data_IF_866873197655
#
_entry.id   IF_866873197655
#
_cell.length_a   1.000
_cell.length_b   1.000
_cell.length_c   1.000
_cell.angle_alpha   90.00
_cell.angle_beta   90.00
_cell.angle_gamma   90.00
#
_symmetry.space_group_name_H-M   'P 1'
#
loop_
_entity.id
_entity.type
_entity.pdbx_description
1 polymer ?
#
# COMPACT_ATOMS: atom_id res chain seq x y z
N UNK A 1 -103.57 22.02 -49.44
CA UNK A 1 -103.88 22.32 -48.26
C UNK A 1 -103.08 21.75 -47.06
N UNK A 2 -102.82 22.96 -46.20
CA UNK A 2 -101.66 21.79 -44.90
C UNK A 2 -103.03 20.98 -44.48
N UNK A 3 -102.99 19.38 -44.03
CA UNK A 3 -103.61 18.95 -43.37
C UNK A 3 -102.90 19.27 -41.49
N UNK A 4 -103.94 19.79 -40.78
CA UNK A 4 -103.48 20.00 -39.40
C UNK A 4 -103.54 18.59 -38.69
N UNK A 5 -102.05 18.42 -38.28
CA UNK A 5 -101.60 17.06 -37.45
C UNK A 5 -101.59 17.92 -36.35
N UNK A 6 -102.83 16.95 -35.11
CA UNK A 6 -102.78 17.20 -33.83
C UNK A 6 -101.64 16.20 -33.14
N UNK A 7 -100.78 17.16 -32.66
CA UNK A 7 -99.83 15.96 -31.94
C UNK A 7 -100.16 16.53 -30.11
N UNK A 8 -100.34 15.34 -29.12
CA UNK A 8 -100.98 15.61 -27.81
C UNK A 8 -99.78 15.61 -27.21
N UNK A 9 -98.54 16.45 -26.99
CA UNK A 9 -97.20 16.25 -26.24
C UNK A 9 -97.55 15.91 -24.88
N UNK A 10 -98.63 15.67 -24.27
CA UNK A 10 -98.65 15.36 -23.22
C UNK A 10 -98.35 16.31 -21.69
N UNK A 11 -98.95 16.00 -20.43
CA UNK A 11 -98.83 16.71 -19.36
C UNK A 11 -97.18 17.06 -18.86
N UNK A 12 -96.64 18.03 -19.67
CA UNK A 12 -95.20 18.59 -18.79
C UNK A 12 -94.62 19.96 -20.03
N UNK A 13 -93.25 19.73 -20.26
CA UNK A 13 -92.96 21.31 -20.89
C UNK A 13 -91.38 20.51 -21.72
N UNK A 14 -91.49 19.02 -21.56
CA UNK A 14 -90.31 19.14 -22.13
C UNK A 14 -90.07 18.62 -24.15
N UNK A 15 -91.51 18.98 -24.16
CA UNK A 15 -91.71 18.96 -25.69
C UNK A 15 -92.37 20.98 -25.88
N UNK A 16 -91.82 20.96 -26.97
CA UNK A 16 -92.43 22.72 -27.37
C UNK A 16 -92.40 22.36 -28.76
N UNK A 17 -93.90 22.82 -29.06
CA UNK A 17 -93.86 23.50 -30.44
C UNK A 17 -94.22 24.41 -30.86
N UNK A 18 -93.29 25.11 -31.62
CA UNK A 18 -93.28 26.49 -32.70
C UNK A 18 -94.44 26.28 -33.74
N UNK A 19 -93.90 27.30 -34.62
CA UNK A 19 -94.69 27.60 -35.93
C UNK A 19 -94.41 26.73 -37.01
N UNK A 20 -92.63 26.55 -36.76
CA UNK A 20 -91.88 25.96 -38.09
C UNK A 20 -90.91 24.74 -37.01
N UNK A 21 -91.01 24.67 -35.91
CA UNK A 21 -90.01 23.47 -35.28
C UNK A 21 -90.78 22.67 -34.13
N UNK A 22 -89.99 22.38 -33.84
CA UNK A 22 -91.03 20.95 -32.34
C UNK A 22 -89.37 21.22 -32.10
N UNK A 23 -89.02 21.40 -30.35
CA UNK A 23 -87.62 21.46 -30.04
C UNK A 23 -88.32 20.21 -28.71
N UNK A 24 -87.25 19.71 -28.10
CA UNK A 24 -87.22 18.98 -26.55
C UNK A 24 -86.15 19.38 -25.94
N UNK A 25 -86.83 19.43 -24.27
CA UNK A 25 -86.06 20.44 -23.41
C UNK A 25 -85.06 19.74 -23.02
N UNK A 26 -83.70 20.08 -23.08
CA UNK A 26 -82.65 19.07 -23.16
C UNK A 26 -82.02 19.52 -21.49
N UNK A 27 -82.38 20.15 -20.69
CA UNK A 27 -81.71 20.93 -19.61
C UNK A 27 -83.33 20.34 -18.52
N UNK A 28 -82.93 19.15 -18.59
CA UNK A 28 -83.93 18.66 -17.28
C UNK A 28 -83.35 18.32 -15.91
N UNK A 29 -84.41 18.66 -14.72
CA UNK A 29 -83.96 18.63 -13.39
C UNK A 29 -84.14 17.76 -12.63
N UNK A 30 -85.27 16.58 -13.16
CA UNK A 30 -85.91 15.32 -12.51
C UNK A 30 -85.13 14.30 -12.59
N UNK A 31 -85.07 13.12 -12.14
CA UNK A 31 -84.69 11.81 -11.77
C UNK A 31 -85.75 10.33 -12.09
N UNK A 32 -85.64 9.71 -13.04
CA UNK A 32 -86.06 8.57 -13.08
C UNK A 32 -85.30 7.20 -12.26
N UNK A 33 -86.28 6.52 -12.39
CA UNK A 33 -85.64 5.20 -11.84
C UNK A 33 -84.95 4.06 -13.52
N UNK A 34 -85.07 4.38 -14.27
CA UNK A 34 -84.51 3.69 -15.31
C UNK A 34 -83.16 3.78 -15.57
N UNK A 35 -83.11 2.08 -15.45
CA UNK A 35 -81.23 1.69 -15.40
C UNK A 35 -80.98 1.08 -16.49
N UNK A 36 -82.02 0.67 -17.67
CA UNK A 36 -81.47 0.44 -18.67
C UNK A 36 -82.27 1.17 -19.98
N UNK A 37 -81.78 1.19 -21.02
CA UNK A 37 -82.43 1.05 -22.53
C UNK A 37 -81.96 1.24 -23.82
N UNK A 38 -82.11 0.72 -24.86
CA UNK A 38 -81.70 0.90 -25.94
C UNK A 38 -80.61 2.29 -26.03
N UNK A 39 -81.30 3.30 -26.21
CA UNK A 39 -80.18 4.78 -26.49
C UNK A 39 -79.53 5.23 -25.75
N UNK A 40 -79.83 5.08 -24.34
CA UNK A 40 -79.35 5.75 -23.19
C UNK A 40 -79.96 7.04 -23.04
N UNK A 41 -80.81 7.20 -23.93
CA UNK A 41 -81.52 8.44 -23.45
C UNK A 41 -83.08 8.26 -23.21
N UNK A 42 -83.85 8.74 -22.37
CA UNK A 42 -85.02 8.75 -21.58
C UNK A 42 -85.46 9.90 -22.26
N UNK A 43 -87.25 10.28 -22.59
CA UNK A 43 -88.07 11.29 -22.68
C UNK A 43 -88.72 11.23 -21.31
N UNK A 44 -88.62 12.41 -20.88
CA UNK A 44 -89.32 12.66 -19.21
C UNK A 44 -90.66 13.60 -19.56
N UNK A 45 -91.41 13.62 -18.95
CA UNK A 45 -92.14 15.30 -18.87
C UNK A 45 -91.06 16.66 -19.11
N UNK A 46 -90.29 16.42 -18.18
CA UNK A 46 -89.62 17.81 -18.26
C UNK A 46 -88.16 17.86 -19.43
N UNK A 47 -88.41 16.81 -20.67
CA UNK A 47 -87.60 16.56 -21.04
C UNK A 47 -86.80 15.50 -21.87
N UNK A 48 -85.89 15.54 -22.80
CA UNK A 48 -84.68 14.27 -22.75
C UNK A 48 -83.76 14.57 -21.77
N UNK A 49 -83.54 13.16 -21.66
CA UNK A 49 -81.75 13.29 -21.02
C UNK A 49 -81.32 11.59 -20.48
N UNK A 50 -80.32 11.77 -20.58
CA UNK A 50 -79.39 10.27 -20.28
C UNK A 50 -80.20 9.39 -18.81
N UNK A 51 -80.02 7.89 -18.81
CA UNK A 51 -81.32 7.60 -17.84
C UNK A 51 -80.51 7.99 -16.52
N UNK A 52 -82.16 8.17 -15.86
CA UNK A 52 -81.63 8.67 -14.73
C UNK A 52 -81.73 8.08 -13.33
N UNK A 53 -81.51 6.81 -13.40
CA UNK A 53 -81.45 5.87 -12.44
C UNK A 53 -80.11 5.14 -12.32
N UNK A 54 -79.21 5.78 -12.35
CA UNK A 54 -77.59 5.04 -12.12
C UNK A 54 -77.51 6.24 -10.67
N UNK A 55 -77.02 4.56 -9.94
CA UNK A 55 -76.66 5.48 -8.40
C UNK A 55 -74.56 5.94 -8.56
N UNK A 56 -74.39 6.44 -7.44
CA UNK A 56 -72.97 6.95 -7.42
C UNK A 56 -72.42 6.14 -7.70
N UNK A 57 -71.34 6.15 -8.71
CA UNK A 57 -70.11 5.68 -9.51
C UNK A 57 -70.96 4.69 -10.44
N UNK A 58 -72.20 4.56 -10.87
CA UNK A 58 -72.32 4.14 -12.53
C UNK A 58 -72.11 4.52 -13.36
N UNK A 59 -71.95 4.42 -14.41
CA UNK A 59 -71.68 4.99 -15.53
C UNK A 59 -72.58 4.41 -16.58
N UNK A 60 -73.27 4.74 -17.80
CA UNK A 60 -73.65 4.47 -18.88
C UNK A 60 -72.72 3.90 -19.88
N UNK A 61 -72.82 2.40 -19.85
CA UNK A 61 -72.38 1.27 -20.37
C UNK A 61 -73.24 0.68 -21.47
N UNK A 62 -72.30 0.06 -22.46
CA UNK A 62 -72.99 -1.07 -23.69
C UNK A 62 -72.85 -2.42 -23.16
N UNK A 63 -74.29 -2.75 -23.02
CA UNK A 63 -74.46 -4.26 -22.71
C UNK A 63 -74.50 -5.10 -23.72
N UNK A 64 -73.26 -5.20 -24.30
CA UNK A 64 -73.35 -6.14 -26.01
C UNK A 64 -74.61 -7.73 -25.87
N UNK A 65 -75.09 -7.87 -24.96
CA UNK A 65 -75.83 -9.25 -24.85
C UNK A 65 -77.28 -8.69 -24.63
N UNK A 66 -77.05 -7.74 -24.17
CA UNK A 66 -78.88 -7.47 -23.94
C UNK A 66 -78.99 -5.67 -25.20
N UNK A 67 -78.15 -5.67 -25.65
CA UNK A 67 -78.05 -4.33 -26.58
C UNK A 67 -78.73 -3.40 -26.49
N UNK A 68 -78.42 -2.87 -25.17
CA UNK A 68 -78.62 -1.72 -24.25
C UNK A 68 -77.96 -0.53 -23.59
N UNK A 69 -78.00 0.30 -23.40
CA UNK A 69 -77.15 0.89 -23.12
C UNK A 69 -77.80 0.76 -21.19
N UNK A 70 -76.83 0.47 -20.59
CA UNK A 70 -77.27 0.53 -18.43
C UNK A 70 -76.36 1.38 -18.35
N UNK A 71 -77.04 1.65 -16.73
CA UNK A 71 -76.27 2.15 -15.44
C UNK A 71 -75.21 0.56 -14.98
N UNK A 72 -74.04 0.45 -15.22
CA UNK A 72 -73.49 -0.25 -14.60
C UNK A 72 -72.10 0.51 -13.90
N UNK A 73 -71.80 -0.05 -12.58
CA UNK A 73 -70.49 -0.05 -12.00
C UNK A 73 -69.30 0.56 -12.64
N UNK A 74 -68.64 1.31 -13.09
CA UNK A 74 -67.97 1.61 -13.39
C UNK A 74 -66.58 0.61 -13.48
N UNK A 75 -66.64 -0.48 -14.68
CA UNK A 75 -65.75 -1.39 -14.27
C UNK A 75 -64.10 -0.92 -14.89
N UNK A 76 -63.39 0.07 -14.61
CA UNK A 76 -62.28 0.42 -14.41
C UNK A 76 -61.66 -0.21 -13.03
N UNK A 77 -60.64 -0.99 -13.51
CA UNK A 77 -59.30 -1.83 -12.11
C UNK A 77 -59.33 -0.36 -11.78
N UNK A 78 -59.87 -0.11 -10.84
CA UNK A 78 -59.65 1.15 -9.43
C UNK A 78 -58.28 0.74 -9.08
N UNK A 79 -57.15 1.04 -9.50
CA UNK A 79 -55.95 1.20 -8.71
C UNK A 79 -56.22 2.68 -6.86
N UNK A 80 -56.05 1.67 -5.79
CA UNK A 80 -56.04 2.28 -4.88
C UNK A 80 -54.54 2.57 -3.96
N UNK A 81 -55.13 3.65 -3.55
CA UNK A 81 -53.44 4.15 -2.67
C UNK A 81 -53.68 5.51 -2.59
N UNK A 82 -52.42 5.96 -1.78
CA UNK A 82 -51.75 6.92 -1.96
C UNK A 82 -50.47 7.52 -1.92
N UNK A 83 -49.92 8.79 -2.08
CA UNK A 83 -48.54 8.93 -1.67
C UNK A 83 -48.05 10.49 -1.29
N UNK A 84 -46.68 10.57 -0.99
CA UNK A 84 -46.10 11.93 -0.64
C UNK A 84 -45.61 12.33 -2.03
N UNK A 85 -45.81 13.48 -1.75
CA UNK A 85 -44.44 14.31 -2.76
C UNK A 85 -42.94 13.97 -2.87
N UNK A 86 -42.30 13.36 -3.51
CA UNK A 86 -41.30 12.92 -3.70
C UNK A 86 -41.10 11.48 -3.26
N UNK A 87 -42.06 10.80 -3.07
CA UNK A 87 -41.68 9.14 -2.98
C UNK A 87 -41.94 8.40 -3.99
N UNK A 88 -41.21 7.84 -4.50
CA UNK A 88 -41.27 6.36 -5.65
C UNK A 88 -42.76 5.53 -5.18
N UNK A 89 -43.19 5.56 -6.31
CA UNK A 89 -44.75 4.53 -6.11
C UNK A 89 -44.12 3.39 -6.80
N UNK A 90 -45.25 2.41 -5.44
CA UNK A 90 -44.52 1.10 -5.84
C UNK A 90 -46.08 0.56 -5.13
N UNK A 91 -46.19 -0.95 -5.88
CA UNK A 91 -47.84 -1.69 -5.34
C UNK A 91 -47.33 -2.57 -4.24
N UNK A 92 -47.83 -2.45 -3.46
CA UNK A 92 -48.48 -3.24 -2.01
C UNK A 92 -49.48 -4.27 -1.94
N UNK A 93 -50.54 -4.34 -2.69
CA UNK A 93 -51.20 -5.28 -3.43
C UNK A 93 -51.73 -5.51 -5.18
N UNK A 94 -52.33 -6.29 -5.22
CA UNK A 94 -52.86 -6.19 -6.54
C UNK A 94 -53.94 -5.20 -7.54
N UNK A 95 -54.34 -4.18 -6.91
CA UNK A 95 -54.86 -3.16 -7.11
C UNK A 95 -54.79 -1.87 -5.96
N UNK A 96 -53.25 -1.89 -5.22
CA UNK A 96 -52.92 -1.11 -4.74
C UNK A 96 -51.88 -0.49 -4.83
N UNK A 97 -51.67 1.04 -4.72
CA UNK A 97 -49.88 1.69 -4.63
C UNK A 97 -49.70 2.08 -3.10
N UNK A 98 -48.57 2.34 -2.92
CA UNK A 98 -47.92 3.14 -1.51
C UNK A 98 -46.41 3.91 -2.28
N UNK A 99 -46.01 4.14 -1.08
CA UNK A 99 -44.91 4.80 -1.36
C UNK A 99 -43.91 4.90 -0.24
N UNK A 100 -42.99 5.11 -0.22
CA UNK A 100 -42.41 4.91 1.49
C UNK A 100 -40.77 6.22 1.43
N UNK A 101 -41.02 6.83 2.44
CA UNK A 101 -39.69 7.88 2.64
C UNK A 101 -38.38 7.44 2.60
N UNK A 102 -38.37 5.76 2.47
CA UNK A 102 -36.86 5.13 2.28
C UNK A 102 -36.44 5.17 1.23
N UNK A 103 -37.44 5.34 -0.12
CA UNK A 103 -37.35 5.15 -1.32
C UNK A 103 -38.06 6.30 -2.44
N UNK A 104 -36.95 7.73 -2.17
CA UNK A 104 -36.83 8.70 -2.53
C UNK A 104 -36.66 9.57 -3.87
N UNK A 105 -37.33 10.40 -4.52
CA UNK A 105 -37.14 10.81 -5.49
C UNK A 105 -37.42 12.64 -5.16
N UNK A 106 -35.67 13.09 -5.16
CA UNK A 106 -35.88 14.56 -4.90
C UNK A 106 -35.79 15.46 -6.12
N UNK A 107 -37.54 15.53 -6.45
CA UNK A 107 -37.47 16.69 -8.22
C UNK A 107 -36.90 17.34 -7.93
N UNK A 108 -36.74 18.33 -7.22
CA UNK A 108 -35.87 19.74 -6.93
C UNK A 108 -34.31 19.46 -7.85
N UNK A 109 -33.97 18.54 -7.57
CA UNK A 109 -32.13 18.36 -7.43
C UNK A 109 -32.25 17.01 -8.64
N UNK A 110 -32.54 16.29 -8.71
CA UNK A 110 -33.31 15.00 -9.70
C UNK A 110 -32.30 14.34 -9.22
N UNK A 111 -32.32 14.02 -7.58
CA UNK A 111 -31.60 12.90 -7.05
C UNK A 111 -32.75 11.82 -6.27
N UNK A 112 -32.01 10.70 -6.59
CA UNK A 112 -32.38 9.17 -5.92
C UNK A 112 -31.71 8.85 -4.29
N UNK A 113 -32.60 9.03 -3.30
CA UNK A 113 -32.49 8.93 -1.47
C UNK A 113 -33.25 7.53 -2.05
N UNK A 114 -32.26 6.18 -0.87
CA UNK A 114 -32.57 4.98 -0.51
C UNK A 114 -32.29 5.47 1.33
N UNK A 115 -33.38 5.65 1.99
CA UNK A 115 -33.16 5.80 3.48
C UNK A 115 -33.04 6.97 3.79
N UNK A 116 -32.99 7.61 3.07
CA UNK A 116 -33.07 9.42 3.15
C UNK A 116 -33.92 10.22 1.71
N UNK A 117 -34.72 11.32 2.97
CA UNK A 117 -35.57 12.20 1.90
C UNK A 117 -34.58 13.37 1.54
N UNK A 118 -33.50 13.97 1.86
CA UNK A 118 -32.75 14.93 1.43
C UNK A 118 -31.62 13.92 0.87
N UNK A 119 -31.60 13.53 -0.07
CA UNK A 119 -30.13 12.77 -0.79
C UNK A 119 -29.57 13.83 -1.20
N UNK A 120 -28.11 14.10 -1.26
CA UNK A 120 -27.11 15.17 -1.51
C UNK A 120 -26.30 15.04 -2.48
N UNK A 121 -26.03 13.53 -3.25
CA UNK A 121 -25.93 13.11 -4.65
C UNK A 121 -26.92 12.10 -5.28
N UNK A 122 -26.66 11.96 -6.26
CA UNK A 122 -26.71 11.27 -7.51
C UNK A 122 -27.94 10.33 -6.99
N UNK A 123 -27.18 9.29 -6.32
CA UNK A 123 -27.89 8.72 -5.76
C UNK A 123 -27.00 8.40 -4.12
N UNK A 124 -28.29 8.58 -3.27
CA UNK A 124 -27.47 8.45 -2.01
C UNK A 124 -28.35 7.32 -1.16
N UNK A 125 -27.16 6.47 -0.78
CA UNK A 125 -27.83 5.36 0.51
C UNK A 125 -27.55 5.18 1.67
N UNK A 126 -28.55 5.63 2.34
CA UNK A 126 -28.51 5.94 4.08
C UNK A 126 -29.16 4.56 4.83
N UNK A 127 -28.02 4.25 5.51
CA UNK A 127 -28.69 3.43 6.29
C UNK A 127 -27.72 2.88 7.43
N UNK A 128 -28.35 2.85 8.39
CA UNK A 128 -27.34 2.01 10.17
C UNK A 128 -26.76 0.98 10.45
N UNK A 129 -27.02 -0.26 9.44
CA UNK A 129 -26.44 -1.45 9.40
C UNK A 129 -25.47 -1.93 8.77
N UNK A 130 -24.02 -2.59 8.91
CA UNK A 130 -23.58 -3.05 8.65
C UNK A 130 -23.84 -4.44 8.42
N UNK A 131 -24.57 -5.36 9.00
CA UNK A 131 -25.22 -6.30 8.94
C UNK A 131 -25.25 -6.65 7.48
N UNK A 132 -26.77 -5.95 6.92
CA UNK A 132 -26.88 -6.10 5.51
C UNK A 132 -26.00 -5.19 4.40
N UNK A 133 -25.24 -4.39 4.91
CA UNK A 133 -24.69 -3.16 4.02
C UNK A 133 -25.46 -2.63 3.18
N UNK A 134 -24.83 -0.97 2.91
CA UNK A 134 -25.72 0.00 2.58
C UNK A 134 -26.08 -0.69 0.78
N UNK A 135 -24.91 -1.24 0.26
CA UNK A 135 -24.81 -1.04 -1.13
C UNK A 135 -24.22 -2.83 -1.29
N UNK A 136 -25.20 -4.02 -2.10
CA UNK A 136 -24.60 -5.63 -2.16
C UNK A 136 -24.71 -5.75 -3.69
N UNK A 137 -23.46 -6.48 -4.01
CA UNK A 137 -23.63 -7.30 -5.35
C UNK A 137 -23.66 -8.72 -5.23
N UNK A 138 -24.53 -9.16 -5.41
CA UNK A 138 -24.12 -11.03 -4.93
C UNK A 138 -24.96 -11.74 -6.64
N UNK A 139 -24.03 -13.02 -6.55
CA UNK A 139 -24.56 -13.73 -7.54
C UNK A 139 -25.49 -14.88 -7.06
N UNK A 140 -25.33 -14.87 -5.67
CA UNK A 140 -26.54 -15.68 -4.82
C UNK A 140 -26.15 -15.51 -3.41
N UNK A 141 -27.25 -15.72 -2.21
CA UNK A 141 -27.66 -15.43 -0.93
C UNK A 141 -26.09 -15.57 -0.36
N UNK A 142 -25.16 -16.23 -1.01
CA UNK A 142 -23.60 -16.79 -0.66
C UNK A 142 -22.31 -16.01 -0.89
N UNK A 143 -22.96 -15.99 -1.89
CA UNK A 143 -21.35 -15.53 -2.88
C UNK A 143 -21.71 -13.92 -2.79
N UNK A 144 -21.82 -13.15 -2.07
CA UNK A 144 -21.37 -11.40 -2.85
C UNK A 144 -20.64 -10.58 -2.21
N UNK A 145 -20.29 -9.49 -2.56
CA UNK A 145 -19.51 -8.44 -2.14
C UNK A 145 -20.60 -6.98 -1.56
N UNK A 146 -20.35 -6.46 -0.34
CA UNK A 146 -21.11 -5.41 0.48
C UNK A 146 -20.04 -4.05 0.06
N UNK A 147 -20.86 -2.99 0.34
CA UNK A 147 -20.21 -1.91 0.48
C UNK A 147 -21.08 -1.47 1.48
N UNK A 148 -19.63 -0.86 2.60
CA UNK A 148 -20.94 -0.21 3.92
C UNK A 148 -19.88 1.48 3.77
N UNK A 149 -20.49 2.28 4.73
CA UNK A 149 -19.56 3.59 5.13
C UNK A 149 -20.07 3.67 6.54
N UNK A 150 -19.16 2.78 7.19
CA UNK A 150 -19.16 3.14 8.88
C UNK A 150 -19.27 4.23 9.75
N UNK A 151 -19.83 4.56 11.08
CA UNK A 151 -19.47 5.50 11.80
C UNK A 151 -18.56 6.86 11.70
N UNK A 152 -17.71 5.90 11.02
CA UNK A 152 -16.81 6.71 11.26
C UNK A 152 -16.23 7.67 9.49
N UNK A 153 -17.26 6.99 8.85
CA UNK A 153 -17.07 7.83 7.35
C UNK A 153 -16.23 7.01 6.72
N UNK A 154 -15.75 5.61 7.40
CA UNK A 154 -15.06 4.55 6.54
C UNK A 154 -15.36 3.83 5.71
N UNK A 155 -15.21 3.59 4.10
CA UNK A 155 -16.03 2.77 3.48
C UNK A 155 -15.11 1.62 3.56
N UNK A 156 -15.88 0.41 3.93
CA UNK A 156 -15.44 -0.67 3.79
C UNK A 156 -16.10 -1.94 2.69
N UNK A 157 -14.98 -2.39 2.22
CA UNK A 157 -15.41 -3.84 0.92
C UNK A 157 -15.74 -4.91 1.55
N UNK A 158 -16.54 -6.05 1.82
CA UNK A 158 -16.32 -6.82 2.40
C UNK A 158 -17.09 -8.24 1.57
N UNK A 159 -16.30 -9.71 1.66
CA UNK A 159 -16.62 -10.49 0.59
C UNK A 159 -17.04 -11.81 1.33
N UNK A 160 -18.25 -12.14 0.87
CA UNK A 160 -18.98 -13.41 1.81
C UNK A 160 -18.61 -13.00 3.65
N UNK A 161 -18.98 -11.94 3.55
CA UNK A 161 -18.82 -11.69 5.50
C UNK A 161 -17.31 -11.27 5.90
N UNK A 162 -16.33 -11.12 5.22
CA UNK A 162 -15.08 -10.80 5.21
C UNK A 162 -14.71 -9.66 5.06
N UNK A 163 -13.99 -8.81 5.88
CA UNK A 163 -13.83 -7.34 5.59
C UNK A 163 -12.44 -7.85 4.41
N UNK A 164 -12.40 -7.35 3.08
CA UNK A 164 -11.23 -6.98 2.29
C UNK A 164 -10.24 -6.10 2.45
N UNK A 165 -11.09 -4.61 2.35
CA UNK A 165 -10.08 -3.53 2.98
C UNK A 165 -11.33 -2.55 3.41
N UNK A 166 -10.67 -1.79 4.35
CA UNK A 166 -11.36 -0.39 4.92
C UNK A 166 -10.30 0.95 4.17
N UNK A 167 -11.02 1.51 3.96
CA UNK A 167 -10.73 2.68 3.59
C UNK A 167 -11.28 4.16 4.14
N UNK A 168 -10.25 4.18 5.03
CA UNK A 168 -10.69 5.68 5.88
C UNK A 168 -10.12 6.72 5.86
N UNK A 169 -10.40 7.89 6.26
CA UNK A 169 -10.01 9.33 6.72
C UNK A 169 -7.82 9.15 7.06
N UNK A 170 -8.06 8.16 7.94
CA UNK A 170 -6.94 8.14 8.62
C UNK A 170 -5.91 7.26 8.30
N UNK A 171 -6.25 6.14 7.61
CA UNK A 171 -5.48 4.99 7.06
C UNK A 171 -6.74 3.94 6.26
N UNK A 172 -5.69 3.54 5.25
CA UNK A 172 -6.53 2.21 4.59
C UNK A 172 -5.70 1.17 5.34
N UNK A 173 -6.89 0.05 5.91
CA UNK A 173 -6.55 -1.07 6.05
C UNK A 173 -6.77 -2.30 5.20
N UNK A 174 -5.76 -3.24 4.63
CA UNK A 174 -6.27 -4.04 3.78
C UNK A 174 -5.91 -5.44 4.84
N UNK A 175 -6.92 -6.32 5.32
CA UNK A 175 -7.51 -7.06 6.19
C UNK A 175 -6.88 -8.96 5.34
N UNK A 176 -6.56 -8.49 4.12
CA UNK A 176 -6.45 -9.79 3.20
C UNK A 176 -5.03 -9.79 2.51
N UNK A 177 -3.69 -10.55 1.81
CA UNK A 177 -2.62 -10.41 1.62
C UNK A 177 -2.99 -9.52 0.40
N UNK A 178 -2.10 -8.52 -0.07
CA UNK A 178 -1.57 -7.38 -1.07
C UNK A 178 -0.86 -8.01 -1.79
N UNK A 179 -1.37 -8.01 -3.52
CA UNK A 179 -0.56 -7.99 -3.97
C UNK A 179 -0.55 -6.49 -5.39
N UNK A 180 0.54 -5.94 -5.80
CA UNK A 180 0.49 -4.88 -6.55
C UNK A 180 1.05 -5.58 -8.08
N UNK A 181 0.57 -5.53 -9.24
CA UNK A 181 0.88 -6.64 -9.80
C UNK A 181 1.19 -5.84 -11.20
N UNK A 182 0.75 -3.71 -11.44
CA UNK A 182 0.89 -3.62 -12.62
C UNK A 182 2.33 -3.28 -12.26
N UNK A 183 3.18 -2.92 -14.15
CA UNK A 183 4.34 -2.31 -14.23
C UNK A 183 4.30 -1.22 -13.64
N UNK A 184 5.65 -0.26 -12.67
CA UNK A 184 5.48 0.71 -12.22
C UNK A 184 6.19 0.88 -10.85
N UNK A 185 5.83 1.48 -10.55
CA UNK A 185 6.54 2.48 -9.21
C UNK A 185 5.45 2.30 -8.01
N UNK A 186 5.61 1.74 -6.75
CA UNK A 186 5.12 2.57 -5.81
C UNK A 186 5.92 3.42 -4.73
N UNK A 187 5.03 4.48 -4.68
CA UNK A 187 5.59 5.58 -4.14
C UNK A 187 5.40 5.80 -2.47
N UNK A 188 6.11 6.16 -1.77
CA UNK A 188 5.95 6.02 -0.06
C UNK A 188 6.32 7.38 0.25
N UNK A 189 5.55 8.46 0.44
CA UNK A 189 5.94 9.63 1.06
C UNK A 189 6.89 9.60 2.83
N UNK A 190 7.06 8.52 3.32
CA UNK A 190 7.05 8.39 4.56
C UNK A 190 7.18 7.11 4.81
N UNK A 191 7.32 6.28 6.34
CA UNK A 191 7.91 5.46 6.62
C UNK A 191 7.43 3.71 6.08
N UNK A 192 8.02 3.06 6.04
CA UNK A 192 7.83 1.37 5.70
C UNK A 192 8.11 1.00 7.23
N UNK A 193 7.06 0.11 7.36
CA UNK A 193 6.90 -0.49 8.92
C UNK A 193 6.71 -1.88 8.48
N UNK A 194 7.44 -2.89 8.67
CA UNK A 194 6.81 -3.90 8.73
C UNK A 194 6.93 -4.43 10.54
N UNK A 195 5.78 -4.98 10.79
CA UNK A 195 5.15 -4.55 12.15
C UNK A 195 5.45 -6.51 12.75
N UNK A 196 5.68 -7.69 12.34
CA UNK A 196 6.04 -8.99 12.81
C UNK A 196 7.11 -9.02 13.34
N UNK A 197 7.25 -9.37 14.97
CA UNK A 197 8.13 -9.33 15.60
C UNK A 197 9.18 -10.51 15.41
N UNK A 198 8.68 -11.85 14.68
CA UNK A 198 9.18 -12.76 14.53
C UNK A 198 10.14 -12.43 13.29
N UNK A 199 9.50 -12.30 12.22
CA UNK A 199 10.44 -12.53 11.14
C UNK A 199 9.52 -11.64 10.20
N UNK A 200 10.48 -10.09 8.88
CA UNK A 200 9.90 -9.54 8.36
C UNK A 200 11.22 -9.34 7.05
N UNK A 201 10.64 -9.47 6.24
CA UNK A 201 11.94 -9.94 5.19
C UNK A 201 11.30 -8.70 3.87
N UNK A 202 12.09 -8.01 3.09
CA UNK A 202 12.51 -7.33 2.08
C UNK A 202 13.46 -8.86 0.70
N UNK A 203 12.33 -9.57 -0.07
CA UNK A 203 12.61 -10.40 -0.75
C UNK A 203 12.31 -9.97 -1.97
N UNK A 204 13.04 -10.19 -2.97
CA UNK A 204 13.48 -9.79 -4.76
C UNK A 204 13.54 -11.08 -5.45
N UNK A 205 13.27 -11.52 -6.66
CA UNK A 205 13.51 -12.27 -7.57
C UNK A 205 14.94 -11.85 -8.22
N UNK A 206 14.41 -10.81 -8.61
CA UNK A 206 16.01 -9.97 -9.31
C UNK A 206 16.61 -9.08 -8.22
N UNK A 207 17.80 -8.90 -8.96
CA UNK A 207 18.50 -7.50 -8.05
C UNK A 207 18.09 -7.21 -7.55
N UNK A 208 18.03 -6.22 -6.34
CA UNK A 208 17.35 -5.28 -5.61
C UNK A 208 18.78 -3.85 -5.18
N UNK A 209 18.54 -3.12 -5.45
CA UNK A 209 19.09 -1.92 -5.23
C UNK A 209 18.12 -0.93 -3.80
N UNK A 210 19.13 -0.42 -3.19
CA UNK A 210 18.74 0.42 -1.54
C UNK A 210 19.13 1.52 -1.74
N UNK A 211 18.80 2.49 -1.95
CA UNK A 211 19.39 4.18 -2.56
C UNK A 211 19.22 5.44 -1.52
N UNK A 212 20.08 6.09 -0.24
CA UNK A 212 19.08 6.89 -0.09
C UNK A 212 19.98 8.38 -0.50
N UNK A 213 19.06 9.57 -1.20
CA UNK A 213 19.53 10.58 -1.25
C UNK A 213 19.03 10.77 -2.93
N UNK A 214 19.70 12.08 -3.52
CA UNK A 214 19.77 12.32 -4.81
C UNK A 214 21.22 12.55 -5.43
N UNK A 215 21.30 13.55 -6.40
CA UNK A 215 22.87 14.08 -7.24
C UNK A 215 23.25 15.51 -6.21
N UNK A 216 22.71 15.89 -5.55
CA UNK A 216 22.91 17.16 -4.97
C UNK A 216 23.19 17.28 -3.77
N UNK A 217 22.70 16.25 -2.97
CA UNK A 217 23.19 16.32 -1.17
C UNK A 217 23.64 15.31 -0.75
N UNK A 218 24.74 15.33 -0.23
CA UNK A 218 25.33 14.17 1.04
C UNK A 218 24.16 13.75 1.62
N UNK A 219 23.66 12.21 1.40
CA UNK A 219 22.61 11.50 2.33
C UNK A 219 23.14 10.14 2.34
N UNK A 220 22.77 10.18 4.08
CA UNK A 220 23.51 8.35 4.54
C UNK A 220 22.56 7.37 4.69
N UNK A 221 22.86 5.94 3.72
CA UNK A 221 21.56 5.36 4.07
C UNK A 221 22.61 5.08 5.75
N UNK A 222 21.72 4.67 6.79
CA UNK A 222 21.53 4.38 7.94
C UNK A 222 20.99 2.81 8.20
N UNK A 223 22.25 1.65 8.70
CA UNK A 223 21.63 0.56 8.64
C UNK A 223 21.55 0.29 10.50
N UNK A 224 20.69 0.10 11.38
CA UNK A 224 20.75 0.04 12.68
C UNK A 224 20.03 -0.79 13.23
N UNK A 225 20.69 -2.06 14.12
CA UNK A 225 20.04 -2.73 15.13
C UNK A 225 20.14 -2.39 16.76
N UNK A 226 19.16 -3.04 17.24
CA UNK A 226 19.37 -2.74 18.59
C UNK A 226 19.64 -3.81 19.65
N UNK A 227 20.06 -3.78 20.81
CA UNK A 227 21.37 -4.50 21.63
C UNK A 227 22.09 -5.58 21.07
N UNK A 228 22.17 -6.36 21.03
CA UNK A 228 23.27 -7.70 20.47
C UNK A 228 23.41 -7.87 19.03
N UNK A 229 22.03 -7.00 18.58
CA UNK A 229 22.10 -7.72 17.18
C UNK A 229 22.86 -7.12 15.86
N UNK A 230 23.58 -8.03 14.83
CA UNK A 230 24.18 -7.87 14.16
C UNK A 230 23.66 -7.33 12.65
N UNK A 231 24.22 -6.43 11.80
CA UNK A 231 24.13 -6.42 10.30
C UNK A 231 24.86 -7.23 9.99
N UNK A 232 24.32 -8.30 9.26
CA UNK A 232 24.58 -9.24 8.53
C UNK A 232 24.88 -9.24 6.60
N UNK A 233 25.78 -10.22 6.20
CA UNK A 233 26.00 -9.83 4.72
C UNK A 233 25.94 -11.35 4.52
N UNK A 234 25.27 -12.68 4.05
CA UNK A 234 25.15 -13.11 3.99
C UNK A 234 24.73 -13.87 2.45
N UNK A 235 26.36 -13.88 1.95
CA UNK A 235 26.69 -14.46 0.74
C UNK A 235 26.56 -15.47 0.66
N UNK A 236 26.42 -16.42 -0.85
CA UNK A 236 26.13 -17.71 -0.93
C UNK A 236 27.31 -17.29 -2.30
N UNK A 237 28.07 -18.84 -2.40
CA UNK A 237 28.55 -19.01 -3.47
C UNK A 237 29.71 -18.39 -3.66
N UNK A 238 29.72 -17.70 -5.10
CA UNK A 238 31.10 -16.26 -4.97
C UNK A 238 30.80 -14.95 -4.87
N UNK A 239 29.36 -14.76 -4.44
CA UNK A 239 29.35 -13.77 -3.54
C UNK A 239 29.98 -12.72 -3.03
N UNK A 240 30.06 -11.72 -2.91
CA UNK A 240 31.01 -10.22 -2.54
C UNK A 240 30.77 -9.37 -1.63
N UNK A 241 31.01 -8.61 -0.89
CA UNK A 241 30.81 -7.46 -0.24
C UNK A 241 31.60 -6.19 -1.33
N UNK A 242 30.65 -5.47 -1.79
CA UNK A 242 31.89 -4.14 -3.14
C UNK A 242 31.43 -2.85 -2.17
N UNK A 243 32.40 -2.25 -2.39
CA UNK A 243 32.63 -1.10 -2.50
C UNK A 243 33.17 -0.05 -3.41
N UNK A 244 32.31 1.07 -3.86
CA UNK A 244 32.76 1.84 -5.38
C UNK A 244 33.32 3.04 -4.79
N UNK A 245 34.15 3.61 -5.44
CA UNK A 245 34.80 5.18 -4.94
C UNK A 245 36.28 4.96 -5.43
N UNK A 246 36.74 6.23 -5.33
CA UNK A 246 38.24 6.16 -5.57
C UNK A 246 38.74 5.72 -4.35
N UNK A 247 38.39 6.40 -3.08
CA UNK A 247 39.13 6.61 -1.91
C UNK A 247 38.20 5.26 -0.51
N UNK A 248 37.93 4.22 -1.23
CA UNK A 248 36.89 2.97 -0.94
C UNK A 248 37.36 3.01 0.98
N UNK A 249 36.62 2.91 2.03
CA UNK A 249 36.64 2.28 3.54
C UNK A 249 35.66 2.62 3.95
N UNK A 250 36.32 1.35 5.05
CA UNK A 250 35.78 1.17 6.57
C UNK A 250 36.19 1.90 7.33
N UNK A 251 35.39 2.37 8.13
CA UNK A 251 35.38 3.37 9.37
C UNK A 251 34.58 3.09 10.49
N UNK A 252 35.81 2.22 11.48
CA UNK A 252 35.22 2.13 13.15
C UNK A 252 35.79 3.26 13.34
N UNK A 253 34.28 4.37 13.25
CA UNK A 253 34.22 5.05 14.59
C UNK A 253 32.97 4.82 15.92
N UNK A 254 34.21 5.07 16.86
CA UNK A 254 33.45 4.57 18.54
C UNK A 254 33.37 5.97 18.89
N UNK A 255 31.85 6.12 19.36
CA UNK A 255 30.99 7.72 19.60
C UNK A 255 31.26 8.03 20.72
N UNK A 256 32.49 7.55 21.53
CA UNK A 256 32.65 8.58 22.75
C UNK A 256 33.95 9.49 22.24
N UNK A 257 33.99 10.14 23.58
CA UNK A 257 34.51 11.37 23.24
C UNK A 257 36.19 11.09 23.75
N UNK A 258 36.98 10.00 24.21
CA UNK A 258 38.36 9.84 24.13
C UNK A 258 38.48 8.36 23.95
N UNK A 259 37.30 7.62 23.22
CA UNK A 259 38.28 6.43 22.25
C UNK A 259 38.84 6.99 21.10
N UNK A 260 39.68 5.62 20.22
CA UNK A 260 39.99 6.06 19.14
C UNK A 260 39.73 5.26 17.73
N UNK A 261 39.51 5.92 16.90
CA UNK A 261 39.17 5.73 15.54
C UNK A 261 40.20 4.88 14.75
N UNK A 262 39.60 3.93 14.41
CA UNK A 262 40.29 3.39 13.30
C UNK A 262 39.85 3.38 11.42
N UNK A 263 40.35 3.25 10.52
CA UNK A 263 40.20 3.31 9.26
C UNK A 263 40.96 1.78 8.25
N UNK A 264 40.04 1.10 7.61
CA UNK A 264 41.14 0.43 6.79
C UNK A 264 40.20 0.55 5.16
N UNK A 265 41.34 1.01 4.83
CA UNK A 265 40.57 1.46 2.72
C UNK A 265 41.75 1.15 2.26
N UNK A 266 41.39 1.49 0.82
CA UNK A 266 42.79 2.07 -0.19
C UNK A 266 42.68 3.04 0.15
N UNK A 267 44.14 3.74 -0.33
CA UNK A 267 44.41 5.16 -0.53
C UNK A 267 44.69 5.33 -2.25
N UNK A 268 44.20 5.69 -2.47
CA UNK A 268 44.82 6.04 -4.22
C UNK A 268 45.68 7.68 -4.16
N UNK A 269 46.60 7.45 -4.80
CA UNK A 269 46.98 8.95 -4.82
C UNK A 269 46.58 10.12 -6.10
N UNK A 270 45.77 9.31 -6.79
CA UNK A 270 44.52 9.88 -7.55
C UNK A 270 45.32 10.16 -8.74
N UNK A 271 47.13 9.44 -9.13
CA UNK A 271 47.47 9.28 -10.07
C UNK A 271 46.68 8.58 -11.07
N UNK A 272 47.35 8.23 -12.36
CA UNK A 272 46.16 7.49 -13.33
C UNK A 272 46.98 5.73 -13.37
N UNK A 273 47.84 5.74 -12.08
CA UNK A 273 48.35 4.06 -12.18
C UNK A 273 47.45 3.77 -10.98
N UNK A 274 48.04 2.12 -11.07
CA UNK A 274 47.47 1.25 -10.17
C UNK A 274 48.60 1.35 -8.83
N UNK A 275 48.90 2.08 -7.96
CA UNK A 275 50.09 1.84 -7.47
C UNK A 275 49.26 2.23 -6.24
N UNK A 276 47.93 1.82 -5.79
CA UNK A 276 46.57 2.48 -4.96
C UNK A 276 47.66 1.16 -3.20
N UNK A 277 47.43 1.54 -2.41
CA UNK A 277 47.96 1.17 -1.32
C UNK A 277 46.63 0.36 -0.83
N UNK A 278 46.90 -0.74 0.09
CA UNK A 278 45.65 -1.14 1.16
C UNK A 278 46.39 -1.13 2.64
N UNK A 279 45.52 0.24 2.96
CA UNK A 279 46.42 0.33 4.37
C UNK A 279 45.42 0.37 5.79
N UNK A 280 46.02 0.12 7.27
CA UNK A 280 45.26 0.49 8.35
C UNK A 280 46.11 1.88 8.77
N UNK A 281 44.84 3.17 9.11
CA UNK A 281 45.11 3.52 10.19
C UNK A 281 44.80 4.31 11.51
N UNK A 282 44.81 5.54 11.94
CA UNK A 282 44.36 6.02 13.16
C UNK A 282 43.46 7.45 12.24
N UNK A 283 41.99 7.26 13.39
CA UNK A 283 41.54 8.75 12.99
C UNK A 283 40.44 8.23 12.30
N UNK A 284 39.37 9.64 11.71
CA UNK A 284 38.14 9.39 10.98
C UNK A 284 38.13 9.49 9.48
N UNK A 285 39.60 10.28 9.29
CA UNK A 285 39.91 10.29 7.59
C UNK A 285 41.22 9.54 7.28
N UNK A 286 40.41 8.84 5.98
CA UNK A 286 41.49 7.94 5.13
C UNK A 286 42.77 8.53 5.14
N UNK A 287 44.11 7.92 4.91
CA UNK A 287 45.54 7.92 4.60
C UNK A 287 46.34 9.06 5.52
N UNK A 288 45.11 8.85 6.72
CA UNK A 288 46.27 10.03 8.04
C UNK A 288 46.22 9.01 8.75
N UNK A 289 47.37 9.05 9.50
CA UNK A 289 48.37 8.29 10.50
C UNK A 289 47.91 6.82 10.20
N UNK A 290 48.83 6.19 8.95
CA UNK A 290 48.82 4.91 8.11
C UNK A 290 49.49 4.30 8.94
N UNK A 291 49.15 2.97 9.78
CA UNK A 291 50.18 2.19 10.54
C UNK A 291 50.61 0.77 10.01
N UNK A 292 49.76 0.34 8.64
CA UNK A 292 49.77 -1.33 8.28
C UNK A 292 49.64 -0.28 6.50
N UNK A 293 50.48 -1.00 5.58
CA UNK A 293 50.65 -0.96 4.42
C UNK A 293 50.59 -2.39 3.62
N UNK A 294 50.10 -2.43 2.84
CA UNK A 294 50.27 -3.52 1.56
C UNK A 294 50.14 -2.79 0.11
N UNK A 295 51.24 -2.28 -0.26
CA UNK A 295 51.88 -1.81 -1.64
C UNK A 295 51.26 -2.83 -3.07
N UNK A 296 50.76 -2.31 -4.14
CA UNK A 296 50.56 -3.25 -4.97
C UNK A 296 51.60 -4.02 -5.34
N UNK A 297 52.67 -4.04 -5.45
CA UNK A 297 54.31 -5.07 -5.16
C UNK A 297 53.83 -6.16 -4.25
N UNK A 298 53.11 -6.15 -3.22
CA UNK A 298 52.99 -7.03 -2.37
C UNK A 298 53.54 -7.46 -0.99
N UNK A 299 54.57 -5.56 -0.93
CA UNK A 299 55.16 -6.05 0.01
C UNK A 299 54.42 -5.03 1.08
N UNK A 300 54.44 -5.78 2.86
CA UNK A 300 53.86 -5.33 3.46
C UNK A 300 55.00 -3.69 4.46
N UNK A 301 54.33 -2.86 4.39
CA UNK A 301 55.17 -1.86 5.39
C UNK A 301 54.32 -1.90 7.22
N UNK A 302 55.36 -1.74 7.60
CA UNK A 302 54.78 -0.95 9.25
C UNK A 302 55.43 -0.19 9.77
N UNK A 303 54.57 1.00 9.70
CA UNK A 303 55.16 2.39 10.45
C UNK A 303 55.72 3.12 8.65
N UNK A 304 55.62 2.61 7.87
CA UNK A 304 55.62 3.29 6.33
C UNK A 304 54.80 2.64 5.83
N UNK A 305 54.66 3.94 4.02
CA UNK A 305 53.40 3.90 3.50
C UNK A 305 54.68 2.86 1.88
N UNK A 306 55.58 3.10 2.20
CA UNK A 306 56.48 2.64 0.75
C UNK A 306 57.28 1.73 1.24
N UNK A 307 57.03 0.67 1.11
CA UNK A 307 58.04 -0.58 1.80
C UNK A 307 59.00 -0.97 0.76
N UNK A 308 59.98 -0.99 0.91
CA UNK A 308 60.64 -1.73 -0.11
C UNK A 308 61.21 -2.96 -0.05
N UNK A 309 60.82 -3.71 0.77
CA UNK A 309 61.20 -5.14 0.71
C UNK A 309 60.01 -5.66 1.38
N UNK A 310 59.71 -7.56 1.13
CA UNK A 310 58.39 -7.98 1.20
C UNK A 310 57.80 -7.83 2.88
N UNK A 311 58.85 -7.25 3.63
CA UNK A 311 58.72 -6.75 5.25
C UNK A 311 59.37 -5.72 5.24
N UNK A 312 58.55 -4.71 5.34
CA UNK A 312 59.50 -3.50 5.73
C UNK A 312 59.26 -2.69 6.92
N UNK A 313 59.87 -2.65 8.12
CA UNK A 313 59.23 -1.85 9.48
C UNK A 313 60.21 -0.74 9.64
N UNK A 314 59.67 0.43 9.62
CA UNK A 314 60.03 1.65 10.09
C UNK A 314 59.48 2.10 11.12
N UNK A 315 60.77 1.38 12.56
CA UNK A 315 60.83 1.46 13.50
C UNK A 315 61.56 0.72 14.48
N UNK A 316 60.88 0.20 15.57
CA UNK A 316 61.75 -0.84 16.93
C UNK A 316 60.77 -2.60 16.23
N UNK A 317 61.61 -3.35 15.86
CA UNK A 317 60.85 -4.65 15.38
C UNK A 317 61.52 -5.68 16.38
N UNK A 318 60.63 -6.62 17.02
CA UNK A 318 60.83 -7.52 18.30
C UNK A 318 60.40 -8.66 17.94
N UNK A 319 61.21 -9.68 17.22
CA UNK A 319 60.70 -11.62 16.90
C UNK A 319 61.19 -11.95 18.38
N UNK A 320 60.29 -12.57 18.93
CA UNK A 320 60.35 -12.99 20.57
C UNK A 320 59.19 -14.51 20.59
N UNK A 321 59.49 -15.32 21.72
CA UNK A 321 58.67 -16.16 22.23
C UNK A 321 57.46 -15.40 22.80
N UNK A 322 56.68 -15.82 22.63
CA UNK A 322 55.55 -16.02 23.67
C UNK A 322 55.49 -15.66 25.19
N UNK A 323 56.53 -16.20 25.69
CA UNK A 323 56.14 -15.53 27.02
C UNK A 323 57.42 -15.26 27.83
N UNK A 324 58.75 -14.77 26.85
CA UNK A 324 60.12 -14.23 27.14
C UNK A 324 60.08 -12.78 26.24
N UNK A 325 60.56 -12.33 27.49
CA UNK A 325 61.08 -10.81 27.13
C UNK A 325 62.61 -10.58 26.55
N UNK A 326 62.57 -12.15 25.58
CA UNK A 326 64.24 -12.28 25.16
C UNK A 326 63.71 -12.50 23.49
N UNK A 327 64.60 -12.44 22.39
CA UNK A 327 64.35 -12.80 20.86
C UNK A 327 64.95 -12.05 20.29
N UNK A 328 65.07 -11.73 18.99
CA UNK A 328 65.70 -11.17 18.24
C UNK A 328 65.20 -9.34 17.97
N UNK A 329 65.71 -8.68 18.59
CA UNK A 329 65.29 -6.82 18.87
C UNK A 329 66.27 -6.46 17.45
N UNK A 330 65.55 -5.23 17.13
CA UNK A 330 66.12 -4.55 15.93
C UNK A 330 65.60 -3.14 16.87
N UNK A 331 66.40 -2.31 17.64
CA UNK A 331 65.89 -0.50 17.86
C UNK A 331 65.57 0.29 16.88
N UNK A 332 65.27 1.26 16.75
CA UNK A 332 64.93 2.24 15.58
C UNK A 332 66.33 3.15 14.74
N UNK A 333 67.30 2.60 15.91
CA UNK A 333 69.23 2.95 15.14
C UNK A 333 69.53 1.77 13.94
N UNK A 334 68.80 0.18 14.64
CA UNK A 334 69.42 -0.71 13.60
C UNK A 334 70.49 -1.90 14.16
N UNK A 335 70.52 -1.66 15.29
CA UNK A 335 71.31 -2.44 16.40
C UNK A 335 70.32 -3.63 16.51
N UNK A 336 70.90 -4.51 16.58
CA UNK A 336 70.30 -5.78 16.80
C UNK A 336 70.82 -6.25 17.86
N UNK A 337 69.87 -6.76 18.99
CA UNK A 337 69.88 -7.14 20.30
C UNK A 337 69.40 -9.16 19.88
N UNK A 338 70.35 -10.02 21.07
CA UNK A 338 69.47 -11.32 20.63
C UNK A 338 69.49 -11.66 22.20
N UNK A 339 68.61 -11.38 23.25
CA UNK A 339 67.78 -11.81 24.57
C UNK A 339 68.21 -10.63 24.92
N UNK A 340 68.71 -9.42 24.15
CA UNK A 340 68.26 -8.05 25.38
C UNK A 340 67.07 -6.85 24.56
N UNK A 341 66.99 -5.84 24.88
CA UNK A 341 66.35 -5.07 24.24
C UNK A 341 67.32 -3.64 24.15
N UNK A 342 68.45 -3.73 24.92
CA UNK A 342 69.15 -2.50 24.53
C UNK A 342 70.44 -2.70 24.37
N UNK A 343 70.66 -3.32 22.86
CA UNK A 343 71.94 -3.40 22.14
C UNK A 343 72.34 -1.50 22.16
N UNK A 344 73.97 -2.13 22.85
CA UNK A 344 74.70 -1.36 22.75
C UNK A 344 75.75 -0.88 21.52
N UNK A 345 75.42 -2.18 20.79
CA UNK A 345 76.61 -2.63 19.53
C UNK A 345 75.66 -2.68 19.05
N UNK A 346 76.01 -2.85 17.26
CA UNK A 346 75.22 -2.98 16.43
C UNK A 346 74.80 -4.63 16.56
N UNK A 347 75.77 -5.50 16.82
CA UNK A 347 74.78 -6.94 17.34
C UNK A 347 75.04 -7.11 18.88
N UNK A 348 74.36 -7.28 19.65
CA UNK A 348 74.75 -7.07 21.19
C UNK A 348 74.01 -8.64 22.13
N UNK A 349 74.33 -9.65 22.25
CA UNK A 349 73.72 -10.71 22.65
C UNK A 349 74.13 -10.97 24.18
N UNK A 350 72.63 -11.39 25.02
CA UNK A 350 72.47 -11.61 26.26
C UNK A 350 73.89 -12.65 26.71
N UNK A 351 74.32 -12.08 28.03
CA UNK A 351 75.23 -13.03 28.57
C UNK A 351 74.54 -14.49 28.29
N UNK A 352 75.77 -15.25 28.52
CA UNK A 352 75.53 -16.55 28.53
C UNK A 352 75.64 -16.99 29.78
N UNK A 353 74.48 -18.12 30.26
CA UNK A 353 74.11 -18.75 31.71
C UNK A 353 74.85 -19.94 31.50
N UNK A 354 74.31 -20.90 32.49
CA UNK A 354 75.03 -22.08 33.05
C UNK A 354 73.90 -23.31 31.46
N UNK A 355 72.85 -22.70 31.52
CA UNK A 355 71.78 -22.96 30.99
C UNK A 355 71.86 -23.12 29.67
N UNK A 356 72.53 -21.93 29.15
CA UNK A 356 72.39 -21.43 28.09
C UNK A 356 73.65 -20.49 27.20
N UNK A 357 74.07 -21.10 26.06
CA UNK A 357 75.76 -20.20 25.64
C UNK A 357 74.72 -18.76 25.06
N UNK A 358 75.31 -17.98 24.77
CA UNK A 358 74.99 -16.95 24.16
C UNK A 358 75.09 -16.74 22.63
N UNK A 359 76.30 -18.07 22.41
CA UNK A 359 75.75 -18.62 20.77
C UNK A 359 76.50 -20.11 21.16
N UNK A 360 75.95 -20.35 20.12
CA UNK A 360 76.33 -21.88 19.82
C UNK A 360 76.40 -22.05 18.23
N UNK A 361 77.64 -22.97 18.45
CA UNK A 361 78.34 -23.08 16.99
C UNK A 361 77.81 -24.50 16.98
N UNK A 362 77.69 -25.06 16.23
CA UNK A 362 77.45 -26.92 16.14
C UNK A 362 78.89 -27.45 15.81
N UNK A 363 78.94 -28.71 16.06
CA UNK A 363 80.52 -29.56 15.07
C UNK A 363 80.29 -29.55 13.48
N UNK A 364 80.51 -29.38 13.00
CA UNK A 364 80.66 -29.96 11.17
C UNK A 364 81.98 -30.06 11.30
N UNK A 365 81.82 -30.78 9.44
CA UNK A 365 83.16 -30.92 8.43
C UNK A 365 83.47 -29.80 8.06
N UNK A 366 84.63 -29.08 8.36
CA UNK A 366 85.50 -27.99 7.18
C UNK A 366 84.79 -27.88 6.40
N UNK A 367 85.17 -26.63 5.73
CA UNK A 367 84.81 -26.29 4.17
C UNK A 367 85.63 -26.47 3.20
N UNK A 368 85.83 -27.02 2.16
CA UNK A 368 86.89 -27.65 1.31
C UNK A 368 87.16 -26.16 0.98
N UNK A 369 86.45 -25.04 0.97
CA UNK A 369 86.89 -24.09 0.31
C UNK A 369 86.87 -22.52 1.84
N UNK A 370 87.16 -22.42 2.54
CA UNK A 370 86.66 -21.81 3.65
C UNK A 370 86.90 -20.07 3.32
N UNK A 371 86.18 -19.11 3.29
CA UNK A 371 85.96 -17.40 2.94
C UNK A 371 86.54 -16.79 3.86
N UNK A 372 87.62 -16.14 4.17
CA UNK A 372 88.39 -15.29 4.84
C UNK A 372 87.01 -14.93 5.75
N UNK A 373 87.05 -15.15 7.07
CA UNK A 373 86.27 -13.87 8.49
C UNK A 373 85.06 -15.49 8.47
N UNK A 374 85.51 -16.34 7.86
CA UNK A 374 84.19 -17.56 8.52
C UNK A 374 84.53 -18.03 9.95
N UNK A 375 83.59 -18.26 10.80
CA UNK A 375 84.02 -18.94 11.50
C UNK A 375 83.14 -20.64 11.66
N UNK A 376 83.74 -21.26 12.12
CA UNK A 376 83.24 -22.93 11.99
C UNK A 376 83.87 -23.76 13.33
N UNK A 377 83.44 -24.68 13.78
CA UNK A 377 83.78 -25.65 14.44
C UNK A 377 84.13 -27.00 14.51
N UNK A 378 85.67 -27.17 14.11
CA UNK A 378 85.43 -28.68 13.31
C UNK A 378 85.34 -30.12 14.34
N UNK A 379 85.14 -29.51 15.84
CA UNK A 379 85.28 -30.65 16.98
C UNK A 379 86.24 -30.76 17.90
N UNK A 380 87.34 -30.39 16.91
CA UNK A 380 88.66 -30.06 17.64
C UNK A 380 89.32 -28.68 18.42
N UNK A 381 88.69 -27.73 17.54
CA UNK A 381 89.25 -26.72 18.53
C UNK A 381 88.05 -25.61 17.96
N UNK A 382 87.80 -24.14 18.84
CA UNK A 382 87.04 -23.28 18.79
C UNK A 382 87.40 -22.09 18.14
#
# INVERSE_FOLDING_TARGET
GPGSTTINIGAGNGISLSADAITIDTDTTSTTSVKSNNSGLEVTADGLRLLGGCADGEALAWDATAEVWKCATASGGTITGSGASGQLTFWNGSTSITGSNSLWWDSTNARLGLGTTAPTSQLEILGTGVADGQFRIAYDSSNYTKFAVDSTGALTVSNNGTDIAKLGAANATFYVPTTFSASGDVSMAYDLVFTNQISSQIESYGPISIIAGENYESNDLTLKTYNAGDVVADLTGTGRLKLYGTDTTLLFDTRTTTDTDYWMGIIDDAAGDDDDILSIGKGLTNGTSTFLTLNSGGNLGIGTTAPITTLDVSGTTWLRGLSANSGLFINASGNVGIGTTAPAAWLDIAAATTAKPSIRVASGTAPTSPITGDMYNDGDQL
#
